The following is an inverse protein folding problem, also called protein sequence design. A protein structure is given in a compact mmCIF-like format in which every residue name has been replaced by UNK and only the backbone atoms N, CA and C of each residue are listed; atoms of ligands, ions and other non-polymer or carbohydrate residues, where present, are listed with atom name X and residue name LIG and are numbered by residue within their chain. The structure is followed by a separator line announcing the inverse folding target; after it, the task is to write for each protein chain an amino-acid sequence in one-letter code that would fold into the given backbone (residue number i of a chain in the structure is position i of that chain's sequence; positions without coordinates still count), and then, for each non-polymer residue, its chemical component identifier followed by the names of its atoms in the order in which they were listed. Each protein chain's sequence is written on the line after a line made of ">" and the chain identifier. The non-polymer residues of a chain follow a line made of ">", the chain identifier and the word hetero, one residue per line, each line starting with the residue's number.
data_IF_567471728173
#
_entry.id   IF_567471728173
#
_cell.length_a   1.000
_cell.length_b   1.000
_cell.length_c   1.000
_cell.angle_alpha   90.00
_cell.angle_beta   90.00
_cell.angle_gamma   90.00
#
_symmetry.space_group_name_H-M   'P 1'
#
loop_
_entity.id
_entity.type
_entity.pdbx_description
1 polymer ?
#
# COMPACT_ATOMS: atom_id res chain seq x y z
N UNK A 1 6.41 -64.83 9.37
CA UNK A 1 7.23 -64.76 8.34
C UNK A 1 5.87 -63.89 7.63
N UNK A 2 6.18 -62.53 7.59
CA UNK A 2 6.29 -61.77 6.19
C UNK A 2 6.33 -60.36 7.17
N UNK A 3 7.34 -60.19 6.89
CA UNK A 3 7.96 -58.42 7.09
C UNK A 3 7.79 -57.63 6.31
N UNK A 4 6.60 -56.68 6.64
CA UNK A 4 6.18 -55.75 5.46
C UNK A 4 7.19 -54.45 5.88
N UNK A 5 7.50 -53.72 5.16
CA UNK A 5 9.17 -52.68 5.65
C UNK A 5 7.92 -51.57 6.19
N UNK A 6 8.41 -51.23 7.42
CA UNK A 6 8.00 -49.55 7.66
C UNK A 6 9.11 -48.58 7.43
N UNK A 7 8.68 -48.48 6.16
CA UNK A 7 9.38 -47.01 5.70
C UNK A 7 8.81 -45.87 4.64
N UNK A 8 8.04 -45.30 5.19
CA UNK A 8 7.40 -44.28 4.39
C UNK A 8 7.79 -42.79 5.34
N UNK A 9 9.20 -43.04 5.98
CA UNK A 9 9.78 -41.45 6.65
C UNK A 9 9.37 -39.75 5.59
N UNK A 10 8.37 -39.48 6.64
CA UNK A 10 8.73 -38.52 7.50
C UNK A 10 9.61 -36.99 6.16
N UNK A 11 8.94 -36.31 6.39
CA UNK A 11 9.39 -35.04 6.04
C UNK A 11 8.78 -34.28 5.17
N UNK A 12 7.92 -33.16 5.04
CA UNK A 12 6.89 -32.32 4.50
C UNK A 12 6.27 -31.53 5.03
N UNK A 13 6.68 -31.32 6.49
CA UNK A 13 6.03 -30.30 7.18
C UNK A 13 7.21 -29.10 7.71
N UNK A 14 6.86 -28.58 6.38
CA UNK A 14 8.70 -27.70 6.21
C UNK A 14 7.70 -26.45 6.51
N UNK A 15 7.06 -26.17 7.97
CA UNK A 15 6.43 -25.62 9.29
C UNK A 15 7.81 -24.74 9.16
N UNK A 16 8.46 -23.70 8.69
CA UNK A 16 8.78 -22.50 9.27
C UNK A 16 8.67 -21.11 9.11
N UNK A 17 7.47 -20.22 8.87
CA UNK A 17 7.21 -19.17 9.24
C UNK A 17 7.75 -18.82 10.37
N UNK A 18 9.11 -18.23 10.01
CA UNK A 18 9.60 -17.91 10.97
C UNK A 18 8.86 -16.70 11.54
N UNK A 19 7.73 -16.69 12.64
CA UNK A 19 7.64 -15.40 12.90
C UNK A 19 8.34 -15.20 14.72
N UNK A 20 8.82 -13.89 14.70
CA UNK A 20 9.72 -12.68 15.46
C UNK A 20 9.84 -11.71 15.08
N UNK A 21 9.12 -11.54 13.90
CA UNK A 21 8.97 -10.14 13.70
C UNK A 21 8.36 -10.22 11.93
N UNK A 22 7.50 -9.83 11.56
CA UNK A 22 6.45 -10.28 9.90
C UNK A 22 7.37 -9.41 8.69
N UNK A 23 8.17 -10.04 8.95
CA UNK A 23 9.25 -9.36 7.53
C UNK A 23 8.79 -10.06 6.15
N UNK A 24 8.06 -9.52 5.61
CA UNK A 24 8.14 -9.98 4.13
C UNK A 24 9.09 -9.74 3.27
N UNK A 25 8.89 -10.76 2.18
CA UNK A 25 9.76 -10.48 1.43
C UNK A 25 9.65 -10.51 -0.39
N UNK A 26 8.35 -10.58 -0.44
CA UNK A 26 7.48 -10.50 -1.48
C UNK A 26 5.88 -9.93 -1.35
N UNK A 27 5.61 -9.42 -2.20
CA UNK A 27 3.86 -8.97 -1.90
C UNK A 27 2.88 -10.05 -1.31
N UNK A 28 2.92 -11.06 -2.20
CA UNK A 28 2.43 -12.63 -1.90
C UNK A 28 2.60 -13.34 -0.47
N UNK A 29 3.32 -12.51 -0.08
CA UNK A 29 3.40 -12.81 1.86
C UNK A 29 2.54 -11.60 2.55
N UNK A 30 2.26 -10.53 1.87
CA UNK A 30 1.69 -9.77 2.49
C UNK A 30 0.17 -10.01 2.25
N UNK A 31 -0.79 -10.75 2.61
CA UNK A 31 -2.08 -11.57 2.44
C UNK A 31 -3.32 -11.22 4.09
N UNK A 32 -3.84 -10.14 4.29
CA UNK A 32 -4.41 -10.64 5.21
C UNK A 32 -6.29 -10.17 4.80
N UNK A 33 -6.58 -11.23 5.36
CA UNK A 33 -7.99 -11.80 5.24
C UNK A 33 -8.46 -12.22 3.66
N UNK A 34 -8.86 -10.58 3.40
CA UNK A 34 -9.45 -10.59 1.88
C UNK A 34 -8.58 -9.52 1.45
N UNK A 35 -7.85 -8.80 1.65
CA UNK A 35 -7.08 -7.85 1.47
C UNK A 35 -5.18 -8.25 0.92
N UNK A 36 -4.94 -7.80 -0.52
CA UNK A 36 -3.54 -8.42 -1.17
C UNK A 36 -2.81 -6.90 -0.61
N UNK A 37 -2.03 -7.29 -0.10
CA UNK A 37 -0.70 -6.10 0.13
C UNK A 37 0.59 -5.91 -0.35
N UNK A 38 1.47 -5.00 -0.37
CA UNK A 38 2.69 -4.54 -0.84
C UNK A 38 3.59 -4.99 0.39
N UNK A 39 4.64 -5.35 0.16
CA UNK A 39 6.12 -5.66 0.74
C UNK A 39 6.92 -4.40 0.96
N UNK A 40 6.88 -3.48 1.67
CA UNK A 40 7.60 -2.17 1.72
C UNK A 40 9.12 -2.67 1.67
N UNK A 41 9.94 -1.37 1.35
CA UNK A 41 11.59 -1.97 1.62
C UNK A 41 12.05 -2.17 2.71
N UNK A 42 11.36 -1.79 3.90
CA UNK A 42 11.75 -1.63 5.66
C UNK A 42 11.00 -3.03 5.54
N UNK A 43 10.69 -4.25 4.95
CA UNK A 43 10.15 -5.74 5.37
C UNK A 43 8.50 -5.72 6.19
N UNK A 44 8.31 -4.46 5.79
CA UNK A 44 6.98 -4.71 6.78
C UNK A 44 5.56 -4.85 5.35
N UNK A 45 4.35 -5.63 5.76
CA UNK A 45 3.40 -5.34 4.69
C UNK A 45 2.54 -4.17 4.52
N UNK A 46 2.75 -3.59 3.82
CA UNK A 46 1.29 -2.08 3.56
C UNK A 46 0.11 -2.72 3.05
N UNK A 47 -1.25 -2.04 3.24
CA UNK A 47 -2.48 -2.72 2.39
C UNK A 47 -2.85 -1.46 2.01
N UNK A 48 -4.13 -1.76 0.88
CA UNK A 48 -4.28 -0.77 0.41
C UNK A 48 -5.41 0.02 1.30
N UNK A 49 -5.45 1.23 1.31
CA UNK A 49 -6.16 2.62 2.56
C UNK A 49 -6.22 3.93 2.00
N UNK A 50 -7.73 4.14 1.57
CA UNK A 50 -7.44 5.71 0.73
C UNK A 50 -7.65 6.43 1.83
N UNK A 51 -7.53 6.17 3.15
CA UNK A 51 -7.44 7.33 4.23
C UNK A 51 -6.09 7.86 4.33
N UNK A 52 -5.04 6.73 4.04
CA UNK A 52 -4.11 7.75 3.94
C UNK A 52 -3.41 8.17 2.60
N UNK A 53 -2.61 9.51 2.41
CA UNK A 53 -1.92 10.21 1.62
C UNK A 53 -1.34 8.94 0.30
N UNK A 54 -0.73 8.34 0.63
CA UNK A 54 -0.16 7.63 0.03
C UNK A 54 -1.07 6.17 -0.26
N UNK A 55 -2.25 5.98 -0.35
CA UNK A 55 -2.99 5.10 -0.30
C UNK A 55 -2.96 3.51 0.27
N UNK A 56 -1.82 3.57 1.09
CA UNK A 56 -1.42 2.35 1.77
C UNK A 56 -1.37 2.84 3.23
N UNK A 57 -1.08 1.63 4.18
CA UNK A 57 -1.51 1.35 5.13
C UNK A 57 -0.56 0.36 6.67
N UNK A 58 0.57 0.50 6.98
CA UNK A 58 1.52 -0.70 7.25
C UNK A 58 0.06 -1.62 8.14
N UNK A 59 0.40 -2.94 8.40
CA UNK A 59 -0.65 -4.20 9.12
C UNK A 59 -0.49 -3.37 10.42
N UNK A 60 -1.40 -4.01 11.14
CA UNK A 60 -1.21 -3.77 12.89
C UNK A 60 -0.11 -4.89 13.23
N UNK A 61 0.50 -6.00 12.32
CA UNK A 61 1.88 -6.56 12.87
C UNK A 61 3.07 -5.98 12.13
N UNK A 62 3.23 -4.63 11.41
CA UNK A 62 4.74 -4.21 11.60
C UNK A 62 4.79 -3.45 12.74
N UNK A 63 6.57 -3.65 12.62
CA UNK A 63 7.24 -3.39 13.86
C UNK A 63 7.56 -2.02 13.63
N UNK A 64 8.73 -1.74 14.75
CA UNK A 64 9.25 -0.31 14.99
C UNK A 64 8.72 0.82 14.90
N UNK A 65 6.96 0.64 15.76
CA UNK A 65 5.95 1.19 16.13
C UNK A 65 5.28 2.02 14.47
N UNK A 66 5.50 1.63 13.48
CA UNK A 66 4.53 1.43 12.60
C UNK A 66 3.44 0.95 12.11
N UNK A 67 2.77 0.44 12.83
CA UNK A 67 1.61 -0.42 13.30
C UNK A 67 0.40 0.60 13.05
N UNK A 68 -0.62 0.21 12.13
CA UNK A 68 -1.36 1.27 11.45
C UNK A 68 -0.92 2.74 11.38
N UNK A 69 0.19 2.71 10.61
CA UNK A 69 0.56 4.46 10.34
C UNK A 69 0.69 3.78 8.45
N UNK A 70 0.44 5.03 8.08
CA UNK A 70 0.38 5.30 6.30
C UNK A 70 2.07 5.31 6.21
N UNK A 71 1.89 4.58 5.25
CA UNK A 71 3.21 4.59 4.15
C UNK A 71 3.92 5.69 3.71
N UNK A 72 5.29 6.42 4.23
CA UNK A 72 5.35 7.57 3.55
C UNK A 72 5.75 7.73 1.97
N UNK A 73 4.92 8.92 1.13
CA UNK A 73 5.17 9.27 -0.15
C UNK A 73 6.82 9.17 -0.52
N UNK A 74 7.47 8.38 -1.28
CA UNK A 74 8.57 8.92 -1.86
C UNK A 74 7.91 10.31 -2.71
N UNK A 75 7.89 11.32 -2.09
CA UNK A 75 8.22 12.47 -3.05
C UNK A 75 9.51 12.66 -2.89
N UNK A 76 10.10 12.26 -4.26
CA UNK A 76 11.66 12.61 -4.66
C UNK A 76 11.51 14.30 -4.28
N UNK A 77 11.89 14.75 -3.75
CA UNK A 77 12.70 16.30 -3.31
C UNK A 77 12.28 16.63 -4.41
N UNK A 78 11.07 17.67 -4.56
CA UNK A 78 10.83 18.11 -5.63
C UNK A 78 9.10 18.62 -5.76
N UNK A 79 8.95 19.06 -4.75
CA UNK A 79 7.26 20.52 -4.87
C UNK A 79 6.27 19.47 -6.35
N UNK A 80 6.20 18.29 -5.69
CA UNK A 80 4.68 17.34 -5.88
C UNK A 80 3.46 18.61 -4.58
N UNK A 81 2.94 19.55 -5.50
CA UNK A 81 1.84 20.64 -4.89
C UNK A 81 1.16 19.50 -5.49
N UNK A 82 0.33 18.56 -4.36
CA UNK A 82 -0.53 17.83 -4.30
C UNK A 82 -1.94 18.55 -4.48
N UNK A 83 -2.00 19.77 -5.66
CA UNK A 83 -2.81 20.12 -6.09
C UNK A 83 -4.33 18.73 -5.74
N UNK A 84 -4.51 18.48 -4.78
CA UNK A 84 -6.04 18.42 -4.82
C UNK A 84 -7.16 19.38 -5.38
N UNK A 85 -7.46 18.69 -6.05
CA UNK A 85 -8.20 19.36 -7.06
C UNK A 85 -9.39 20.00 -6.40
N UNK A 86 -9.36 21.28 -5.56
CA UNK A 86 -10.13 21.97 -4.98
C UNK A 86 -10.93 22.39 -7.01
N UNK A 87 -12.08 21.56 -7.34
CA UNK A 87 -13.12 22.11 -8.09
C UNK A 87 -13.66 23.50 -7.34
N UNK A 88 -12.75 24.55 -7.67
CA UNK A 88 -13.61 25.39 -7.19
C UNK A 88 -14.24 25.86 -8.59
N UNK A 89 -15.16 25.64 -8.86
CA UNK A 89 -16.25 26.10 -9.64
C UNK A 89 -16.68 27.55 -8.93
N UNK A 90 -15.44 28.43 -9.32
CA UNK A 90 -16.10 29.95 -8.74
C UNK A 90 -15.09 30.96 -10.04
N UNK A 91 -16.04 31.17 -10.84
CA UNK A 91 -16.78 32.41 -11.67
C UNK A 91 -15.19 33.46 -11.70
N UNK A 92 -14.95 33.03 -13.13
CA UNK A 92 -14.43 34.30 -14.06
C UNK A 92 -15.68 35.37 -14.54
N UNK A 93 -16.54 36.22 -14.37
CA UNK A 93 -16.84 36.94 -14.98
C UNK A 93 -15.76 38.05 -15.63
N UNK A 94 -16.14 37.67 -17.28
CA UNK A 94 -15.29 38.90 -18.13
C UNK A 94 -16.17 39.56 -18.67
N UNK A 95 -16.33 40.87 -17.87
CA UNK A 95 -16.73 41.82 -18.86
C UNK A 95 -15.63 42.55 -19.23
N UNK A 96 -16.09 42.11 -20.91
CA UNK A 96 -15.38 42.58 -22.42
C UNK A 96 -16.16 43.68 -22.81
N UNK A 97 -16.06 44.59 -22.52
CA UNK A 97 -16.88 46.28 -23.14
C UNK A 97 -15.41 46.57 -24.15
N UNK A 98 -16.36 46.74 -25.61
CA UNK A 98 -15.74 47.45 -26.19
C UNK A 98 -16.89 47.55 -27.99
N UNK A 99 -17.34 48.68 -28.13
CA UNK A 99 -17.80 48.97 -28.78
C UNK A 99 -17.25 48.89 -30.80
N UNK A 100 -18.35 49.14 -31.39
CA UNK A 100 -18.27 49.31 -32.72
C UNK A 100 -19.65 48.24 -33.28
N UNK A 101 -20.97 49.17 -34.06
CA UNK A 101 -20.80 49.12 -35.53
C UNK A 101 -22.08 49.80 -35.69
N UNK A 102 -21.76 51.03 -36.67
CA UNK A 102 -23.13 52.07 -37.50
C UNK A 102 -23.80 51.02 -38.49
N UNK A 103 -24.97 51.15 -38.54
CA UNK A 103 -25.73 51.24 -39.70
C UNK A 103 -26.84 51.61 -39.62
#
# INVERSE_FOLDING_TARGET
>A
MRRGAPLLLALLTLTCARAEVFECRQPGDCVDANRTGSCEPNGFCSFPDPSCPSGHRYGSHAGDGLADQCVPLDVADGSGESTLGTGVEASSASGDDSSDAAT
#
